data_IF_439772181025
#
_entry.id   IF_439772181025
#
_cell.length_a   1.000
_cell.length_b   1.000
_cell.length_c   1.000
_cell.angle_alpha   90.00
_cell.angle_beta   90.00
_cell.angle_gamma   90.00
#
_symmetry.space_group_name_H-M   'P 1'
#
loop_
_entity.id
_entity.type
_entity.pdbx_description
1 polymer ?
#
# COMPACT_ATOMS: atom_id res chain seq x y z
N UNK A 1 -4.65 15.58 11.10
CA UNK A 1 -4.58 15.44 10.24
C UNK A 1 -3.20 15.20 9.53
N UNK A 2 -3.02 14.32 8.35
CA UNK A 2 -1.78 14.11 7.53
C UNK A 2 -1.34 15.07 6.52
N UNK A 3 -0.55 15.29 6.00
CA UNK A 3 -0.08 15.65 5.02
C UNK A 3 0.54 14.59 3.72
N UNK A 4 -0.38 14.57 2.62
CA UNK A 4 0.06 13.42 1.35
C UNK A 4 0.99 14.06 0.73
N UNK A 5 2.05 13.69 0.02
CA UNK A 5 2.82 14.08 -0.60
C UNK A 5 2.98 12.60 -1.37
N UNK A 6 2.87 13.18 -2.94
CA UNK A 6 3.39 11.95 -3.88
C UNK A 6 5.31 12.12 -3.95
N UNK A 7 5.73 11.00 -4.06
CA UNK A 7 7.11 11.16 -3.70
C UNK A 7 7.96 9.63 -4.86
N UNK A 8 8.78 10.47 -5.38
CA UNK A 8 9.84 9.29 -5.88
C UNK A 8 10.67 8.47 -5.72
N UNK A 9 11.59 7.74 -6.27
CA UNK A 9 12.93 7.21 -5.56
C UNK A 9 13.69 7.67 -4.86
N UNK A 10 13.73 9.64 -5.43
CA UNK A 10 14.71 9.90 -4.23
C UNK A 10 13.86 9.64 -2.88
N UNK A 11 13.53 9.07 -2.81
CA UNK A 11 12.85 9.51 -1.37
C UNK A 11 12.70 7.60 -0.79
N UNK A 12 13.70 6.89 -1.65
CA UNK A 12 13.59 5.63 -1.37
C UNK A 12 14.49 5.08 0.24
N UNK A 13 15.03 5.62 1.04
CA UNK A 13 15.46 5.63 2.10
C UNK A 13 13.92 5.64 2.83
N UNK A 14 13.52 6.63 2.87
CA UNK A 14 12.22 6.89 4.10
C UNK A 14 11.08 5.68 3.96
N UNK A 15 10.78 5.38 2.37
CA UNK A 15 9.72 4.16 1.97
C UNK A 15 10.37 2.80 3.07
N UNK A 16 12.02 2.22 2.66
CA UNK A 16 12.70 1.61 3.02
C UNK A 16 12.50 1.62 4.86
N UNK A 17 12.71 2.77 5.40
CA UNK A 17 12.69 2.71 7.03
C UNK A 17 11.42 2.14 7.59
N UNK A 18 10.58 2.98 6.74
CA UNK A 18 9.12 2.70 6.89
C UNK A 18 8.48 0.89 6.94
N UNK A 19 8.43 0.48 5.53
CA UNK A 19 8.42 -0.86 5.07
C UNK A 19 9.15 -1.40 6.02
N UNK A 20 10.71 -1.19 6.69
CA UNK A 20 11.24 -2.49 7.77
C UNK A 20 10.51 -2.22 8.95
N UNK A 21 10.09 -1.07 9.21
CA UNK A 21 9.28 -0.86 10.68
C UNK A 21 7.82 -1.43 10.91
N UNK A 22 7.35 -2.16 9.31
CA UNK A 22 5.93 -2.23 9.06
C UNK A 22 5.87 -3.93 9.32
N UNK A 23 7.05 -4.35 8.49
CA UNK A 23 7.16 -5.96 8.10
C UNK A 23 8.25 -6.05 8.54
N UNK A 24 7.75 -7.96 8.81
CA UNK A 24 9.10 -8.64 9.39
C UNK A 24 10.27 -8.96 8.54
N UNK A 25 9.79 -8.67 6.88
CA UNK A 25 10.85 -8.73 6.28
C UNK A 25 10.84 -7.76 4.91
N UNK A 26 11.03 -6.47 6.15
CA UNK A 26 10.87 -5.33 5.21
C UNK A 26 11.74 -4.98 3.35
N UNK A 27 10.99 -4.22 2.83
CA UNK A 27 12.19 -3.96 1.73
C UNK A 27 13.56 -2.88 2.30
N UNK A 28 14.72 -3.07 1.73
CA UNK A 28 16.00 -2.22 2.09
C UNK A 28 15.63 -1.23 0.96
N UNK A 29 16.57 0.17 1.35
CA UNK A 29 16.56 1.23 0.34
C UNK A 29 16.47 1.02 -1.34
N UNK A 30 17.79 -0.30 -1.65
CA UNK A 30 17.86 -0.57 -3.12
C UNK A 30 16.55 -1.20 -3.66
N UNK A 31 16.08 -2.04 -2.57
CA UNK A 31 14.95 -2.87 -3.49
C UNK A 31 13.43 -2.14 -3.70
N UNK A 32 13.43 -0.58 -2.70
CA UNK A 32 12.29 0.69 -3.13
C UNK A 32 12.91 0.86 -3.55
N UNK A 33 13.99 1.61 -4.14
CA UNK A 33 14.62 2.59 -5.32
C UNK A 33 14.62 1.68 -6.61
N UNK A 34 15.03 0.37 -6.87
CA UNK A 34 14.44 -0.34 -7.76
C UNK A 34 12.65 -0.12 -8.21
N UNK A 35 11.65 -0.03 -7.25
CA UNK A 35 10.32 -0.59 -7.15
C UNK A 35 9.85 0.47 -7.70
N UNK A 36 10.61 1.84 -6.95
CA UNK A 36 9.98 2.94 -7.66
C UNK A 36 10.12 3.88 -8.87
N UNK A 37 11.44 3.42 -9.46
CA UNK A 37 12.09 3.67 -10.08
C UNK A 37 11.51 3.09 -11.99
N UNK A 38 10.68 2.13 -11.60
CA UNK A 38 9.95 0.95 -12.84
C UNK A 38 8.59 2.17 -13.27
N UNK A 39 8.60 2.15 -14.11
CA UNK A 39 7.75 2.42 -15.48
C UNK A 39 6.09 2.42 -14.35
N UNK A 40 5.21 2.96 -14.43
CA UNK A 40 4.13 3.09 -13.82
C UNK A 40 4.12 2.69 -12.24
N UNK A 41 5.27 3.02 -11.50
CA UNK A 41 5.36 3.38 -10.11
C UNK A 41 4.52 4.42 -9.40
N UNK A 42 3.96 4.66 -8.60
CA UNK A 42 3.14 5.64 -7.72
C UNK A 42 3.29 5.40 -6.11
N UNK A 43 3.98 6.19 -5.82
CA UNK A 43 4.53 6.42 -3.74
C UNK A 43 3.80 7.55 -3.71
N UNK A 44 3.23 7.38 -2.19
CA UNK A 44 2.77 8.19 -1.65
C UNK A 44 3.07 8.39 -0.39
N UNK A 45 3.62 9.39 0.55
CA UNK A 45 4.11 9.37 2.17
C UNK A 45 3.38 10.24 2.82
N UNK A 46 2.84 9.43 3.83
CA UNK A 46 1.87 10.54 4.91
C UNK A 46 3.02 11.12 5.58
N UNK A 47 2.44 12.69 5.91
CA UNK A 47 3.72 12.89 7.49
C UNK A 47 2.48 13.33 8.31
N UNK A 48 3.21 13.76 9.69
CA UNK A 48 2.70 13.76 10.62
C UNK A 48 3.02 14.94 11.24
N UNK A 49 3.13 16.22 11.54
CA UNK A 49 4.02 17.13 12.20
C UNK A 49 5.08 17.26 11.64
N UNK A 50 5.50 17.44 10.05
CA UNK A 50 6.71 17.12 9.40
C UNK A 50 7.77 15.83 9.61
N UNK A 51 6.87 14.85 10.04
CA UNK A 51 7.62 13.69 10.15
C UNK A 51 6.68 12.07 9.51
N UNK A 52 7.11 11.59 8.37
CA UNK A 52 7.00 10.32 7.90
C UNK A 52 6.03 9.43 8.48
N UNK A 53 4.67 9.22 8.42
CA UNK A 53 4.30 8.26 9.33
C UNK A 53 3.39 6.89 8.52
N UNK A 54 3.42 6.83 7.04
CA UNK A 54 3.00 5.89 6.28
C UNK A 54 3.15 5.93 4.69
N UNK A 55 3.38 4.87 4.20
CA UNK A 55 3.13 4.64 3.17
C UNK A 55 2.50 4.02 1.77
N UNK A 56 1.92 4.38 0.73
CA UNK A 56 1.79 3.32 -0.14
C UNK A 56 2.34 3.58 -1.59
N UNK A 57 2.70 2.31 -2.04
CA UNK A 57 2.73 2.09 -3.06
C UNK A 57 2.42 1.03 -4.52
N UNK A 58 1.78 1.89 -5.45
CA UNK A 58 1.39 1.50 -6.57
C UNK A 58 2.16 1.13 -7.94
N UNK A 59 1.84 -0.54 -8.78
CA UNK A 59 2.38 -0.07 -9.53
C UNK A 59 0.89 -0.13 -10.45
N UNK A 60 1.03 0.75 -11.67
CA UNK A 60 -0.04 0.90 -12.51
C UNK A 60 0.49 0.30 -13.93
N UNK A 61 -0.55 0.18 -14.72
CA UNK A 61 -0.89 0.39 -16.65
C UNK A 61 -1.87 0.63 -16.82
N UNK A 62 -2.44 1.63 -18.06
CA UNK A 62 -3.49 1.96 -18.33
C UNK A 62 -4.58 1.27 -18.06
N UNK A 63 -5.60 1.80 -16.99
CA UNK A 63 -6.87 1.46 -16.55
C UNK A 63 -7.01 1.16 -15.24
N UNK A 64 -5.67 0.36 -15.00
CA UNK A 64 -5.56 -0.88 -13.81
C UNK A 64 -4.61 -0.47 -12.98
N UNK A 65 -4.45 -0.26 -11.16
CA UNK A 65 -3.02 0.02 -10.63
C UNK A 65 -3.77 -1.21 -9.51
N UNK A 66 -2.27 -2.30 -8.84
CA UNK A 66 -2.56 -2.88 -7.94
C UNK A 66 -1.69 -2.09 -6.80
N UNK A 67 -2.15 -2.61 -5.51
CA UNK A 67 -1.63 -2.11 -4.69
C UNK A 67 -0.51 -2.86 -3.87
N UNK A 68 1.19 -2.32 -4.25
CA UNK A 68 1.94 -3.42 -4.06
C UNK A 68 2.41 -3.26 -2.40
N UNK A 69 2.72 -2.76 -1.83
CA UNK A 69 2.62 -2.11 -0.38
C UNK A 69 2.22 -0.94 0.65
N UNK A 70 1.29 -1.24 1.59
CA UNK A 70 0.86 0.35 2.26
C UNK A 70 1.40 -0.25 3.73
N UNK A 71 1.36 0.32 4.71
CA UNK A 71 1.62 0.50 5.96
C UNK A 71 2.17 1.83 6.62
N UNK A 72 1.34 1.77 7.97
CA UNK A 72 1.46 2.71 8.74
C UNK A 72 2.52 2.49 9.94
N UNK A 73 3.49 3.22 10.23
CA UNK A 73 3.96 3.52 11.23
C UNK A 73 3.29 2.85 12.75
N UNK A 74 3.61 2.04 14.14
CA UNK A 74 2.61 2.08 14.79
C UNK A 74 2.56 3.13 15.49
N UNK A 75 3.48 3.80 15.81
CA UNK A 75 2.92 5.12 16.49
C UNK A 75 1.79 6.30 15.93
N UNK A 76 1.56 5.97 15.19
CA UNK A 76 0.42 6.76 13.66
C UNK A 76 -0.60 5.70 13.55
N UNK A 77 -0.71 4.64 14.01
CA UNK A 77 -1.87 3.86 13.99
C UNK A 77 -3.43 4.33 14.70
N UNK A 78 -4.38 3.73 14.02
CA UNK A 78 -5.62 4.72 15.43
C UNK A 78 -5.87 5.93 14.92
N UNK A 79 -4.92 6.90 13.95
CA UNK A 79 -5.16 7.99 13.59
C UNK A 79 -5.41 8.89 12.42
N UNK A 80 -6.23 7.40 11.61
CA UNK A 80 -6.86 7.91 10.56
C UNK A 80 -5.59 7.88 9.19
N UNK A 81 -4.77 8.00 9.20
CA UNK A 81 -3.28 8.00 8.64
C UNK A 81 -3.32 6.77 7.28
N UNK A 82 -4.09 5.56 7.62
CA UNK A 82 -4.21 4.77 6.41
C UNK A 82 -5.48 4.93 5.55
N UNK A 83 -6.37 5.70 6.51
CA UNK A 83 -7.83 6.19 5.39
C UNK A 83 -7.28 7.27 4.21
N UNK A 84 -6.68 8.22 4.98
CA UNK A 84 -6.27 9.64 4.28
C UNK A 84 -4.64 9.57 3.24
N UNK A 85 -4.46 8.42 3.24
CA UNK A 85 -3.47 7.69 2.33
C UNK A 85 -4.17 7.12 0.81
N UNK A 86 -5.26 6.18 1.58
CA UNK A 86 -6.43 5.40 0.62
C UNK A 86 -7.05 6.88 -0.10
N UNK A 87 -7.26 7.67 0.39
CA UNK A 87 -8.25 8.86 -0.28
C UNK A 87 -7.40 9.83 -1.16
N UNK A 88 -6.24 10.04 -0.70
CA UNK A 88 -5.26 10.69 -1.20
C UNK A 88 -4.89 10.23 -2.44
N UNK A 89 -4.71 8.66 -2.82
CA UNK A 89 -4.19 7.93 -3.46
C UNK A 89 -5.15 7.75 -4.80
N UNK A 90 -6.24 6.91 -4.30
CA UNK A 90 -7.34 7.30 -5.23
C UNK A 90 -7.41 8.62 -6.05
N UNK A 91 -7.38 9.46 -5.51
CA UNK A 91 -7.66 10.80 -6.18
C UNK A 91 -6.65 10.96 -7.41
N UNK A 92 -5.01 10.38 -6.85
CA UNK A 92 -4.35 10.66 -7.72
C UNK A 92 -4.09 9.40 -9.21
N UNK A 93 -4.60 8.26 -8.57
CA UNK A 93 -4.95 7.14 -9.97
C UNK A 93 -5.91 7.38 -10.84
N UNK A 94 -6.83 8.38 -10.16
CA UNK A 94 -7.86 8.49 -10.74
C UNK A 94 -7.57 10.07 -12.00
N UNK A 95 -6.87 10.69 -11.78
CA UNK A 95 -6.27 11.85 -12.73
C UNK A 95 -5.14 11.02 -13.30
N UNK A 96 -5.00 9.97 -13.48
CA UNK A 96 -4.40 9.33 -14.45
C UNK A 96 -4.97 7.68 -15.17
N UNK A 97 -6.08 8.39 -15.16
CA UNK A 97 -6.92 7.68 -15.46
C UNK A 97 -7.23 6.19 -15.41
N UNK A 98 -6.80 5.62 -13.98
CA UNK A 98 -6.99 4.42 -13.55
C UNK A 98 -8.45 4.15 -13.18
N UNK A 99 -8.71 3.07 -13.59
CA UNK A 99 -10.20 2.41 -13.17
C UNK A 99 -10.78 1.98 -12.36
N UNK A 100 -9.61 0.92 -12.35
CA UNK A 100 -9.84 -0.15 -10.93
C UNK A 100 -8.52 -0.62 -10.20
N UNK A 101 -8.30 -1.04 -9.16
CA UNK A 101 -7.62 -1.16 -8.55
C UNK A 101 -7.55 -2.42 -7.71
N UNK A 102 -6.86 -3.30 -7.51
CA UNK A 102 -6.31 -4.39 -6.71
C UNK A 102 -5.50 -4.57 -5.71
N UNK A 103 -5.52 -5.61 -5.12
CA UNK A 103 -4.98 -5.53 -4.43
C UNK A 103 -4.81 -7.63 -3.46
N UNK A 104 -3.86 -7.63 -2.78
CA UNK A 104 -3.73 -9.07 -2.28
C UNK A 104 -3.47 -9.17 -0.56
N UNK A 105 -4.37 -9.65 0.31
CA UNK A 105 -4.24 -9.41 1.39
C UNK A 105 -4.58 -11.00 2.07
N UNK A 106 -3.76 -11.26 3.46
CA UNK A 106 -3.86 -12.34 3.62
C UNK A 106 -5.23 -12.59 4.56
N UNK A 107 -5.49 -14.05 4.57
CA UNK A 107 -7.10 -14.22 5.06
C UNK A 107 -7.09 -14.23 6.20
N UNK A 108 -6.24 -13.70 7.22
CA UNK A 108 -5.98 -13.21 8.64
C UNK A 108 -6.29 -11.89 9.29
N UNK A 109 -5.59 -11.35 8.00
CA UNK A 109 -5.19 -9.84 8.49
C UNK A 109 -6.22 -9.17 8.52
N UNK A 110 -7.50 -9.03 9.65
CA UNK A 110 -8.62 -8.78 9.34
C UNK A 110 -8.99 -7.36 9.65
N UNK A 111 -8.27 -6.73 10.25
CA UNK A 111 -7.90 -4.84 9.88
C UNK A 111 -7.33 -4.34 8.93
N UNK A 112 -6.88 -4.90 8.37
CA UNK A 112 -6.39 -4.11 7.04
C UNK A 112 -7.70 -4.66 5.88
N UNK A 113 -8.07 -5.86 5.62
CA UNK A 113 -9.43 -6.55 4.86
C UNK A 113 -10.87 -5.32 5.43
N UNK A 114 -11.01 -4.86 7.04
CA UNK A 114 -11.98 -4.27 6.94
C UNK A 114 -11.92 -2.49 6.34
N UNK A 115 -10.28 -2.07 6.82
CA UNK A 115 -10.16 -1.27 6.09
C UNK A 115 -10.67 -1.10 4.38
N UNK A 116 -9.71 -2.10 3.62
CA UNK A 116 -10.46 -1.84 2.18
C UNK A 116 -11.37 -2.19 1.61
N UNK A 117 -12.50 -2.66 2.91
CA UNK A 117 -13.91 -2.64 2.33
C UNK A 117 -14.68 -1.34 2.92
N UNK A 118 -14.06 -0.66 4.09
CA UNK A 118 -14.90 0.91 4.23
C UNK A 118 -14.10 1.74 2.73
N UNK A 119 -13.30 1.47 2.06
CA UNK A 119 -13.06 1.85 0.88
C UNK A 119 -13.45 1.74 -0.49
N UNK A 120 -14.34 0.52 -0.39
CA UNK A 120 -15.29 -0.16 -1.89
C UNK A 120 -14.21 -1.27 -2.03
N UNK A 121 -13.23 -1.85 -1.49
CA UNK A 121 -12.67 -2.85 -2.21
C UNK A 121 -13.72 -4.29 -1.94
N UNK A 122 -13.98 -5.09 -2.76
CA UNK A 122 -14.51 -6.11 -2.71
C UNK A 122 -14.07 -7.34 -2.74
N UNK A 123 -13.91 -8.84 -2.22
CA UNK A 123 -13.49 -9.45 -2.70
C UNK A 123 -13.65 -10.09 -4.72
N UNK A 124 -12.99 -10.28 -5.00
CA UNK A 124 -13.12 -11.16 -6.29
C UNK A 124 -12.28 -12.57 -6.68
N UNK A 125 -11.29 -12.83 -5.41
CA UNK A 125 -10.87 -14.06 -5.76
C UNK A 125 -9.78 -14.43 -4.55
N UNK A 126 -9.42 -15.73 -4.53
CA UNK A 126 -8.74 -15.92 -3.20
C UNK A 126 -7.38 -16.96 -3.88
N UNK A 127 -6.32 -16.78 -3.54
CA UNK A 127 -5.14 -17.40 -3.77
C UNK A 127 -4.50 -18.33 -2.87
N UNK A 128 -4.66 -20.05 -2.74
CA UNK A 128 -4.07 -20.78 -1.68
C UNK A 128 -3.10 -20.63 -1.56
N UNK A 129 -2.68 -20.43 0.09
CA UNK A 129 -1.18 -20.86 0.35
C UNK A 129 -0.26 -19.77 -0.41
N UNK A 130 -0.54 -18.48 -0.45
CA UNK A 130 0.12 -17.26 -0.79
C UNK A 130 1.03 -16.71 -0.04
N UNK A 131 0.71 -16.60 1.24
CA UNK A 131 1.91 -16.39 1.79
C UNK A 131 2.65 -17.69 3.01
N UNK A 132 3.91 -17.88 2.92
CA UNK A 132 4.76 -19.02 3.41
C UNK A 132 5.29 -17.92 4.76
N UNK A 133 4.96 -18.82 5.67
CA UNK A 133 6.05 -18.17 6.91
C UNK A 133 6.43 -19.48 7.67
N UNK A 134 7.69 -19.69 7.25
CA UNK A 134 8.03 -21.32 7.55
C UNK A 134 7.46 -22.11 7.01
N UNK A 135 6.81 -23.10 8.22
CA UNK A 135 5.99 -24.17 7.44
C UNK A 135 4.43 -23.39 7.57
N UNK A 136 4.05 -22.87 7.75
CA UNK A 136 2.63 -21.63 7.80
C UNK A 136 2.53 -21.21 6.21
N UNK A 137 0.88 -21.99 6.13
CA UNK A 137 0.67 -21.40 4.97
C UNK A 137 -0.54 -20.81 5.13
N UNK A 138 -0.88 -19.16 4.31
CA UNK A 138 -1.79 -18.32 4.54
C UNK A 138 -2.24 -18.51 3.27
N UNK A 139 -3.06 -17.89 2.99
CA UNK A 139 -4.34 -17.89 1.59
C UNK A 139 -4.40 -16.18 1.69
N UNK A 140 -4.69 -15.89 0.77
CA UNK A 140 -4.32 -14.38 0.33
C UNK A 140 -6.31 -14.42 -0.10
N UNK A 141 -6.49 -13.24 -0.02
CA UNK A 141 -8.05 -12.91 -0.78
C UNK A 141 -7.70 -11.43 -2.02
N UNK A 142 -7.62 -11.63 -2.83
CA UNK A 142 -7.85 -10.71 -4.41
C UNK A 142 -9.20 -9.85 -3.82
N UNK A 143 -8.80 -8.49 -3.76
CA UNK A 143 -9.60 -7.61 -3.42
C UNK A 143 -9.68 -6.45 -5.05
N UNK A 144 -10.93 -5.94 -5.32
CA UNK A 144 -10.52 -4.83 -6.16
C UNK A 144 -12.02 -3.56 -5.94
N UNK A 145 -11.15 -2.45 -6.18
CA UNK A 145 -12.11 -1.30 -6.09
C UNK A 145 -12.19 -0.68 -7.38
N UNK A 146 -13.31 -0.66 -7.99
CA UNK A 146 -13.89 0.44 -8.75
C UNK A 146 -13.70 1.79 -8.26
N UNK A 147 -12.89 2.89 -9.37
CA UNK A 147 -12.93 4.39 -8.83
C UNK A 147 -13.64 4.96 -9.76
#
# INVERSE_FOLDING_TARGET
MSEIKIRDASFARTYADIHCACFARGWNESMMRQMLLLPGSLGLIAYQHDRPAGIVVYAYSPGQADIVTFGVLPDYRGQHVSDELMEASFRSLAEEGIKEIFLEVAVDNTHAIDLYKRHGFQQVGRRPNYYVRGDVKTDALVMRAEL
#
